data_IF_293079921619
#
_entry.id   IF_293079921619
#
_cell.length_a   1.000
_cell.length_b   1.000
_cell.length_c   1.000
_cell.angle_alpha   90.00
_cell.angle_beta   90.00
_cell.angle_gamma   90.00
#
_symmetry.space_group_name_H-M   'P 1'
#
loop_
_entity.id
_entity.type
_entity.pdbx_description
1 polymer ?
#
# COMPACT_ATOMS: atom_id res chain seq x y z
N UNK A 1 -6.79 -13.83 20.60
CA UNK A 1 -7.14 -14.52 19.58
C UNK A 1 -6.88 -13.68 17.78
N UNK A 2 -7.82 -11.86 18.09
CA UNK A 2 -7.82 -11.89 17.01
C UNK A 2 -6.35 -11.36 16.81
N UNK A 3 -5.32 -11.03 17.37
CA UNK A 3 -4.00 -10.47 17.13
C UNK A 3 -3.25 -11.84 16.27
N UNK A 4 -2.96 -12.88 16.68
CA UNK A 4 -3.03 -14.14 15.52
C UNK A 4 -3.24 -14.21 14.25
N UNK A 5 -4.96 -14.03 14.07
CA UNK A 5 -5.18 -14.02 12.59
C UNK A 5 -4.20 -12.72 11.87
N UNK A 6 -4.31 -12.09 12.68
CA UNK A 6 -3.60 -10.92 11.74
C UNK A 6 -2.41 -10.94 11.46
N UNK A 7 -1.54 -12.09 12.66
CA UNK A 7 0.57 -11.93 12.47
C UNK A 7 -0.22 -13.40 10.86
N UNK A 8 -0.68 -13.80 11.03
CA UNK A 8 -1.04 -14.85 9.64
C UNK A 8 -0.96 -14.38 8.82
N UNK A 9 -2.19 -13.60 8.49
CA UNK A 9 -2.27 -13.02 7.30
C UNK A 9 -0.69 -12.10 6.90
N UNK A 10 -0.40 -11.73 7.98
CA UNK A 10 0.83 -10.55 7.52
C UNK A 10 1.87 -11.76 7.18
N UNK A 11 1.99 -12.82 7.67
CA UNK A 11 3.00 -13.84 7.39
C UNK A 11 2.75 -14.07 5.97
N UNK A 12 1.97 -14.82 5.50
CA UNK A 12 1.20 -15.13 4.14
C UNK A 12 1.11 -13.95 3.12
N UNK A 13 0.87 -12.55 3.42
CA UNK A 13 1.00 -11.64 2.62
C UNK A 13 2.63 -10.95 2.28
N UNK A 14 3.47 -11.22 3.01
CA UNK A 14 4.54 -11.05 3.30
C UNK A 14 5.37 -12.27 2.11
N UNK A 15 5.14 -13.39 2.58
CA UNK A 15 5.71 -14.77 1.67
C UNK A 15 5.54 -14.67 0.53
N UNK A 16 3.98 -14.43 0.22
CA UNK A 16 3.42 -13.99 -1.38
C UNK A 16 4.26 -12.53 -1.89
N UNK A 17 4.94 -11.75 -1.54
CA UNK A 17 5.30 -10.48 -1.71
C UNK A 17 6.39 -11.20 -2.21
N UNK A 18 7.32 -11.57 -1.47
CA UNK A 18 8.50 -11.90 -1.33
C UNK A 18 8.42 -12.66 -2.60
N UNK A 19 8.34 -13.95 -2.79
CA UNK A 19 7.87 -15.04 -3.97
C UNK A 19 7.61 -14.58 -5.29
N UNK A 20 6.44 -13.51 -4.95
CA UNK A 20 6.16 -12.79 -6.37
C UNK A 20 7.27 -11.58 -7.12
N UNK A 21 8.19 -11.68 -6.22
CA UNK A 21 9.63 -10.39 -6.26
C UNK A 21 8.78 -9.07 -6.65
N UNK A 22 7.68 -8.75 -5.94
CA UNK A 22 7.17 -7.59 -6.48
C UNK A 22 8.53 -6.42 -5.17
N UNK A 23 8.69 -6.89 -4.50
CA UNK A 23 9.59 -6.42 -3.49
C UNK A 23 11.43 -5.87 -4.52
N UNK A 24 11.30 -6.34 -5.95
CA UNK A 24 12.69 -6.46 -6.25
C UNK A 24 12.67 -4.96 -6.89
N UNK A 25 13.41 -3.83 -6.69
CA UNK A 25 13.79 -3.41 -7.40
C UNK A 25 13.87 -3.18 -8.75
N UNK A 26 14.63 -4.13 -9.48
CA UNK A 26 14.87 -4.48 -10.81
C UNK A 26 13.23 -4.50 -11.39
N UNK A 27 12.49 -5.20 -10.75
CA UNK A 27 11.33 -5.72 -11.18
C UNK A 27 10.26 -3.85 -11.95
N UNK A 28 10.57 -3.26 -10.69
CA UNK A 28 9.97 -1.97 -10.60
C UNK A 28 10.71 -1.03 -11.19
N UNK A 29 12.30 -1.42 -12.23
CA UNK A 29 12.80 -0.74 -13.01
C UNK A 29 12.44 -0.91 -14.21
N UNK A 30 12.02 -2.64 -14.45
CA UNK A 30 11.61 -3.10 -15.80
C UNK A 30 9.99 -2.88 -16.25
N UNK A 31 9.60 -2.05 -15.25
CA UNK A 31 8.24 -1.75 -15.33
C UNK A 31 7.86 -0.14 -15.54
N UNK A 32 9.02 0.60 -15.09
CA UNK A 32 8.93 1.84 -15.74
C UNK A 32 9.76 2.09 -16.89
N UNK A 33 10.28 1.24 -17.41
CA UNK A 33 10.98 1.06 -19.10
C UNK A 33 10.02 0.18 -19.94
N UNK A 34 9.05 -0.03 -19.47
CA UNK A 34 7.75 -0.78 -20.59
C UNK A 34 8.58 -2.47 -20.94
N UNK A 35 9.70 -2.70 -20.25
CA UNK A 35 10.34 -4.22 -20.70
C UNK A 35 9.72 -5.42 -20.43
N UNK A 36 8.87 -5.07 -18.88
CA UNK A 36 8.17 -6.47 -18.64
C UNK A 36 6.99 -6.27 -18.16
N UNK A 37 5.85 -6.99 -18.09
CA UNK A 37 4.66 -6.79 -18.42
C UNK A 37 4.19 -7.47 -16.62
N UNK A 38 5.19 -8.18 -16.25
CA UNK A 38 4.59 -8.55 -14.78
C UNK A 38 4.51 -7.87 -13.74
N UNK A 39 4.95 -7.09 -13.66
CA UNK A 39 4.48 -5.79 -12.87
C UNK A 39 2.61 -5.07 -12.63
N UNK A 40 2.95 -4.81 -14.30
CA UNK A 40 1.23 -4.49 -14.06
C UNK A 40 0.32 -5.72 -14.06
N UNK A 41 1.30 -6.52 -14.51
CA UNK A 41 -0.07 -7.73 -14.25
C UNK A 41 -0.55 -8.03 -12.63
N UNK A 42 0.80 -7.83 -11.49
CA UNK A 42 -0.06 -8.01 -10.43
C UNK A 42 -0.68 -7.04 -9.96
N UNK A 43 0.02 -5.95 -10.55
CA UNK A 43 -1.06 -4.42 -10.27
C UNK A 43 -2.49 -4.58 -10.49
N UNK A 44 -2.29 -4.75 -11.66
CA UNK A 44 -4.07 -5.07 -12.79
C UNK A 44 -4.66 -6.32 -11.75
N UNK A 45 -4.14 -7.36 -11.74
CA UNK A 45 -4.81 -8.51 -10.66
C UNK A 45 -5.34 -8.12 -9.30
N UNK A 46 -4.24 -7.28 -8.46
CA UNK A 46 -4.79 -6.90 -7.22
C UNK A 46 -6.11 -5.90 -7.33
N UNK A 47 -6.09 -4.66 -7.95
CA UNK A 47 -6.99 -3.96 -8.39
C UNK A 47 -8.16 -4.43 -8.65
N UNK A 48 -7.97 -5.47 -10.00
CA UNK A 48 -9.45 -5.72 -10.29
C UNK A 48 -9.93 -6.79 -8.95
N UNK A 49 -8.94 -7.65 -8.37
CA UNK A 49 -10.06 -8.62 -7.09
C UNK A 49 -10.60 -7.44 -6.41
N UNK A 50 -9.39 -6.54 -5.94
CA UNK A 50 -10.09 -5.58 -4.92
C UNK A 50 -11.37 -4.93 -5.39
N UNK A 51 -11.40 -4.57 -6.73
CA UNK A 51 -12.45 -3.74 -7.04
C UNK A 51 -13.71 -4.86 -6.96
N UNK A 52 -14.16 -5.71 -7.28
CA UNK A 52 -14.70 -6.89 -7.16
C UNK A 52 -15.04 -7.02 -6.02
N UNK A 53 -14.40 -7.84 -4.84
CA UNK A 53 -14.20 -7.72 -3.55
C UNK A 53 -14.86 -7.16 -2.83
N UNK A 54 -14.78 -5.30 -3.02
CA UNK A 54 -15.08 -4.39 -2.46
C UNK A 54 -17.11 -4.18 -2.79
N UNK A 55 -16.55 -4.15 -4.26
CA UNK A 55 -18.39 -4.48 -4.80
C UNK A 55 -19.61 -5.14 -4.47
N UNK A 56 -18.80 -6.44 -3.89
CA UNK A 56 -19.46 -7.89 -3.05
C UNK A 56 -19.98 -7.16 -1.79
N UNK A 57 -18.91 -6.61 -0.88
CA UNK A 57 -19.10 -6.56 0.26
C UNK A 57 -19.96 -5.07 0.81
N UNK A 58 -19.68 -3.85 -0.50
CA UNK A 58 -21.18 -3.40 -0.57
C UNK A 58 -22.10 -3.67 -1.19
N UNK A 59 -22.88 -4.92 -1.99
CA UNK A 59 -24.03 -5.14 -2.30
C UNK A 59 -24.15 -6.35 -1.06
N UNK A 60 -23.68 -7.19 -0.35
CA UNK A 60 -24.34 -8.33 0.74
C UNK A 60 -24.08 -7.52 2.24
N UNK A 61 -23.71 -6.09 2.23
CA UNK A 61 -23.91 -5.47 4.33
C UNK A 61 -22.86 -6.43 4.59
N UNK A 62 -22.44 -6.91 4.08
CA UNK A 62 -21.13 -8.23 5.31
C UNK A 62 -21.09 -7.25 6.05
N UNK A 63 -20.73 -7.79 7.62
CA UNK A 63 -20.70 -7.48 8.80
C UNK A 63 -19.10 -7.98 9.11
N UNK A 64 -18.48 -7.02 9.91
CA UNK A 64 -17.01 -7.49 9.57
C UNK A 64 -17.11 -8.08 11.27
N UNK A 65 -15.72 -9.34 11.25
CA UNK A 65 -15.64 -10.39 12.27
C UNK A 65 -15.48 -9.66 13.41
N UNK A 66 -15.99 -7.95 13.46
CA UNK A 66 -15.71 -7.26 14.52
C UNK A 66 -17.63 -7.14 15.32
N UNK A 67 -18.56 -7.03 14.13
CA UNK A 67 -19.67 -7.53 13.98
C UNK A 67 -20.29 -5.97 13.80
N UNK A 68 -19.22 -5.14 13.02
CA UNK A 68 -19.35 -3.63 12.52
C UNK A 68 -20.04 -3.92 11.23
N UNK A 69 -20.75 -3.33 10.75
CA UNK A 69 -21.68 -2.94 9.40
C UNK A 69 -20.02 -2.28 8.61
N UNK A 70 -19.41 -2.23 7.71
CA UNK A 70 -18.57 -2.22 6.52
C UNK A 70 -18.93 -0.96 6.30
N UNK A 71 -19.21 -0.19 6.38
CA UNK A 71 -19.40 1.68 5.18
C UNK A 71 -18.16 1.88 5.01
N UNK A 72 -17.96 2.03 3.56
CA UNK A 72 -17.08 2.26 2.59
C UNK A 72 -17.75 3.39 2.94
N UNK A 73 -17.12 4.58 3.08
CA UNK A 73 -17.43 6.19 2.84
C UNK A 73 -16.76 6.45 1.43
N UNK A 74 -18.35 7.02 0.51
CA UNK A 74 -18.02 7.87 -0.59
C UNK A 74 -16.83 9.41 -0.77
N UNK A 75 -16.03 9.31 -0.35
CA UNK A 75 -14.80 10.34 -0.09
C UNK A 75 -14.93 11.07 -1.44
N UNK A 76 -15.60 12.54 -1.69
CA UNK A 76 -15.51 13.31 -2.86
C UNK A 76 -14.15 13.42 -2.94
N UNK A 77 -13.89 13.26 -4.42
CA UNK A 77 -12.39 13.47 -4.81
C UNK A 77 -12.15 15.06 -4.84
N UNK A 78 -10.87 15.92 -4.31
CA UNK A 78 -10.91 17.05 -3.93
C UNK A 78 -9.50 17.11 -4.36
N UNK A 79 -9.10 18.70 -4.73
CA UNK A 79 -7.66 19.22 -5.06
C UNK A 79 -6.63 18.20 -4.02
N UNK A 80 -6.73 18.43 -2.70
CA UNK A 80 -5.81 17.84 -1.79
C UNK A 80 -5.53 16.34 -2.08
N UNK A 81 -6.46 15.60 -2.95
CA UNK A 81 -6.16 14.33 -3.46
C UNK A 81 -4.73 14.20 -4.92
N UNK A 82 -5.41 15.05 -5.28
CA UNK A 82 -4.13 15.64 -6.42
C UNK A 82 -2.85 15.54 -5.54
N UNK A 83 -2.96 16.73 -4.80
CA UNK A 83 -1.37 17.09 -4.48
C UNK A 83 -1.29 15.92 -3.42
N UNK A 84 -1.87 15.58 -2.75
CA UNK A 84 -1.00 14.49 -2.24
C UNK A 84 -0.94 13.23 -3.04
N UNK A 85 -1.43 12.47 -4.14
CA UNK A 85 -0.94 12.22 -5.43
C UNK A 85 0.17 12.17 -5.89
N UNK A 86 0.31 13.43 -5.91
CA UNK A 86 1.78 14.25 -6.72
C UNK A 86 2.63 13.79 -5.73
N UNK A 87 2.97 14.15 -4.60
CA UNK A 87 3.47 14.01 -3.46
C UNK A 87 4.30 12.68 -3.34
N UNK A 88 3.02 11.64 -2.96
CA UNK A 88 3.27 10.30 -2.70
C UNK A 88 4.00 10.21 -4.11
N UNK A 89 3.29 9.73 -5.26
CA UNK A 89 3.89 9.67 -6.46
C UNK A 89 5.87 9.86 -6.78
N UNK A 90 5.96 11.60 -6.22
CA UNK A 90 7.35 11.61 -6.30
C UNK A 90 8.42 10.84 -5.77
N UNK A 91 7.82 10.63 -4.25
CA UNK A 91 8.62 9.49 -3.15
C UNK A 91 8.72 8.56 -3.43
N UNK A 92 7.65 8.03 -4.02
CA UNK A 92 7.59 6.37 -4.78
C UNK A 92 8.50 6.15 -5.67
N UNK A 93 8.55 7.26 -6.41
CA UNK A 93 9.41 7.36 -8.00
C UNK A 93 11.04 7.15 -7.05
N UNK A 94 11.34 8.03 -6.54
CA UNK A 94 12.86 8.30 -5.95
C UNK A 94 13.15 7.07 -5.27
N UNK A 95 11.85 5.89 -4.39
CA UNK A 95 13.06 4.99 -3.60
C UNK A 95 12.54 3.94 -4.10
N UNK A 96 11.04 4.02 -5.01
CA UNK A 96 11.55 2.37 -6.14
C UNK A 96 10.43 1.47 -4.97
N UNK A 97 9.79 1.84 -4.17
CA UNK A 97 9.50 0.53 -3.21
C UNK A 97 8.29 1.24 -2.10
N UNK A 98 7.37 0.66 -2.27
CA UNK A 98 5.73 0.69 -1.45
C UNK A 98 6.29 0.33 -0.18
N UNK A 99 5.38 1.17 1.03
CA UNK A 99 5.31 0.68 2.31
C UNK A 99 5.70 -0.99 2.86
N UNK A 100 4.50 -1.88 2.05
CA UNK A 100 4.49 -2.80 2.31
C UNK A 100 5.97 -3.95 2.22
N UNK A 101 6.74 -3.59 0.98
CA UNK A 101 7.70 -4.28 1.01
C UNK A 101 9.18 -3.76 1.41
N UNK A 102 9.17 -2.19 2.05
CA UNK A 102 9.85 -2.11 3.41
C UNK A 102 10.39 -2.82 4.30
N UNK A 103 9.15 -3.06 4.26
CA UNK A 103 9.29 -4.71 6.08
C UNK A 103 9.39 -5.75 5.91
N UNK A 104 9.30 -5.90 4.45
CA UNK A 104 9.53 -7.31 3.53
C UNK A 104 11.33 -7.27 3.31
N UNK A 105 11.70 -6.12 2.90
CA UNK A 105 13.25 -5.68 2.90
C UNK A 105 13.54 -5.93 4.16
N UNK A 106 13.50 -5.17 5.44
CA UNK A 106 14.16 -4.89 6.73
C UNK A 106 14.62 -6.41 6.99
N UNK A 107 12.89 -7.34 7.16
CA UNK A 107 13.26 -9.25 7.26
C UNK A 107 14.14 -9.62 6.37
N UNK A 108 14.88 -9.03 5.37
CA UNK A 108 15.27 -10.06 4.44
C UNK A 108 16.92 -9.72 4.84
N UNK A 109 17.13 -8.54 5.38
CA UNK A 109 18.28 -8.07 5.69
C UNK A 109 19.12 -6.80 5.80
N UNK A 110 18.47 -6.18 4.88
CA UNK A 110 18.11 -5.11 4.13
C UNK A 110 18.50 -3.59 5.05
N UNK A 111 19.10 -3.67 6.07
CA UNK A 111 19.30 -2.24 7.23
C UNK A 111 19.26 -1.14 6.49
N UNK A 112 19.33 -0.80 5.24
CA UNK A 112 19.31 0.83 5.04
C UNK A 112 17.95 1.08 4.52
N UNK A 113 17.17 -0.11 4.58
CA UNK A 113 15.29 0.13 4.35
C UNK A 113 15.02 0.59 5.78
N UNK A 114 15.83 0.80 6.67
CA UNK A 114 15.16 1.11 8.36
C UNK A 114 15.15 2.94 8.20
N UNK A 115 16.67 3.40 7.32
CA UNK A 115 16.16 4.95 6.95
C UNK A 115 14.82 5.53 6.03
N UNK A 116 14.59 4.17 5.45
CA UNK A 116 13.23 5.20 4.36
C UNK A 116 12.44 4.88 5.01
N UNK A 117 11.72 3.81 6.43
CA UNK A 117 10.72 3.79 6.92
C UNK A 117 10.47 4.90 8.54
N UNK A 118 12.23 5.14 8.48
CA UNK A 118 11.96 6.27 9.53
C UNK A 118 11.50 7.77 8.30
N UNK A 119 11.79 7.42 7.55
CA UNK A 119 11.38 8.83 6.77
C UNK A 119 10.20 9.27 6.80
N UNK A 120 9.45 7.77 6.39
CA UNK A 120 8.35 7.64 5.96
C UNK A 120 7.56 7.89 7.19
N UNK A 121 7.98 7.55 8.67
CA UNK A 121 7.45 7.97 9.48
C UNK A 121 7.18 9.96 10.04
N UNK A 122 8.32 10.04 9.94
CA UNK A 122 8.56 11.37 10.02
C UNK A 122 7.64 12.52 8.49
N UNK A 123 7.53 11.52 7.80
CA UNK A 123 6.41 12.27 6.54
C UNK A 123 5.05 12.21 7.36
N UNK A 124 4.62 10.83 7.86
CA UNK A 124 3.35 11.21 8.36
C UNK A 124 3.55 12.09 9.52
N UNK A 125 4.25 12.26 10.53
CA UNK A 125 3.99 13.09 11.67
C UNK A 125 4.22 14.08 11.09
N UNK A 126 5.20 15.08 10.12
CA UNK A 126 4.85 16.50 9.76
C UNK A 126 3.51 16.26 8.77
N UNK A 127 2.94 15.61 8.16
CA UNK A 127 1.23 15.60 7.70
C UNK A 127 0.91 15.61 8.75
N UNK A 128 0.65 15.01 10.09
CA UNK A 128 -0.38 15.19 11.23
C UNK A 128 -0.16 17.11 12.11
N UNK A 129 0.79 17.14 11.65
CA UNK A 129 1.50 18.69 12.14
C UNK A 129 0.22 19.84 11.67
N UNK A 130 0.72 19.50 10.16
CA UNK A 130 0.30 20.31 9.11
C UNK A 130 -1.39 20.03 8.61
N UNK A 131 -2.19 19.50 9.17
CA UNK A 131 -3.33 18.87 8.50
C UNK A 131 -4.03 19.73 8.83
N UNK A 132 -4.60 20.52 9.48
CA UNK A 132 -5.22 21.72 10.01
C UNK A 132 -5.26 22.91 8.85
N UNK A 133 -4.15 23.02 8.13
CA UNK A 133 -3.46 24.31 7.59
C UNK A 133 -3.74 23.58 5.93
N UNK A 134 -3.84 22.68 5.56
CA UNK A 134 -4.09 22.06 4.35
C UNK A 134 -5.74 22.11 4.20
N UNK A 135 -5.55 22.37 2.44
CA UNK A 135 -7.07 22.26 2.14
C UNK A 135 -7.65 21.33 2.21
N UNK A 136 -8.23 20.87 2.80
CA UNK A 136 -9.13 19.62 3.27
C UNK A 136 -10.43 19.55 2.00
#
# INVERSE_FOLDING_TARGET
>A
MKNIVYVIFGMIFGVLLYKSEAVSWYRIQEMFMFKSFHMYGIIGSAVFVGAISLFLLKRNKTKCLTGETIQVADKKMGKSNLIGGIIYGLGWGLIGTCPGPIYVLIGSGYSFMFVVLFSALAGTWVYSALREKLPH
#
